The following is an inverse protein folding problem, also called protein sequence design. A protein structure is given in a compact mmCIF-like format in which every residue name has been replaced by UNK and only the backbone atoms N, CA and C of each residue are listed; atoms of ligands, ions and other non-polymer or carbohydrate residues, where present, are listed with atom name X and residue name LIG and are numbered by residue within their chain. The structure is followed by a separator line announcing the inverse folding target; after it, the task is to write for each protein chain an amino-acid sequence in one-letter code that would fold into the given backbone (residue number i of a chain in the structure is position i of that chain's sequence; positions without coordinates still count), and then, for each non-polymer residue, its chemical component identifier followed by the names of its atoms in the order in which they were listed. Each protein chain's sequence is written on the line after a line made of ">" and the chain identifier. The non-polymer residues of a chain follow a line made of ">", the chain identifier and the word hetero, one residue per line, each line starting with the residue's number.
data_IF_520655762936
#
_entry.id   IF_520655762936
#
_cell.length_a   1.000
_cell.length_b   1.000
_cell.length_c   1.000
_cell.angle_alpha   90.00
_cell.angle_beta   90.00
_cell.angle_gamma   90.00
#
_symmetry.space_group_name_H-M   'P 1'
#
loop_
_entity.id
_entity.type
_entity.pdbx_description
1 polymer ?
#
# COMPACT_ATOMS: atom_id res chain seq x y z
N UNK A 1 -6.37 -5.35 7.79
CA UNK A 1 -5.19 -4.44 8.09
C UNK A 1 -4.44 -3.05 7.49
N UNK A 2 -3.30 -2.87 7.81
CA UNK A 2 -3.26 -1.84 7.88
C UNK A 2 -3.02 -1.62 6.47
N UNK A 3 -2.86 -0.03 6.03
CA UNK A 3 -2.44 0.09 4.20
C UNK A 3 -1.70 1.41 4.49
N UNK A 4 -0.75 0.75 3.90
CA UNK A 4 0.29 2.21 3.08
C UNK A 4 0.13 3.05 2.03
N UNK A 5 0.40 3.92 2.08
CA UNK A 5 0.93 5.08 0.84
C UNK A 5 1.39 4.73 -0.31
N UNK A 6 0.64 4.92 -1.17
CA UNK A 6 1.33 5.48 -2.43
C UNK A 6 1.82 3.71 -2.60
N UNK A 7 2.73 3.60 -3.64
CA UNK A 7 3.39 2.16 -3.94
C UNK A 7 3.29 0.93 -3.28
N UNK A 8 3.58 1.37 -2.04
CA UNK A 8 4.14 0.38 -1.30
C UNK A 8 2.60 -0.21 -0.82
N UNK A 9 1.26 0.23 -0.95
CA UNK A 9 0.01 -0.23 -0.65
C UNK A 9 -0.26 -1.43 -1.07
N UNK A 10 -0.30 -2.35 -2.26
CA UNK A 10 -0.07 -3.47 -2.72
C UNK A 10 0.34 -4.77 -2.29
N UNK A 11 1.67 -4.42 -2.20
CA UNK A 11 2.81 -5.43 -1.68
C UNK A 11 2.44 -5.84 -0.45
N UNK A 12 2.30 -4.35 0.03
CA UNK A 12 1.72 -4.59 2.01
C UNK A 12 0.88 -5.74 2.10
N UNK A 13 -0.46 -5.25 1.28
CA UNK A 13 -1.78 -5.91 1.40
C UNK A 13 -1.12 -7.35 0.96
N UNK A 14 -0.86 -7.46 0.01
CA UNK A 14 -0.60 -9.05 -0.18
C UNK A 14 0.43 -9.56 0.77
N UNK A 15 1.28 -9.26 1.68
CA UNK A 15 1.96 -9.53 2.42
C UNK A 15 1.07 -9.56 3.97
N UNK A 16 0.10 -9.04 4.68
CA UNK A 16 -0.59 -8.90 4.96
C UNK A 16 -1.74 -9.95 5.35
N UNK A 17 -2.46 -9.79 3.99
CA UNK A 17 -3.62 -11.13 3.77
C UNK A 17 -2.87 -12.71 3.98
N UNK A 18 -1.65 -12.69 3.08
CA UNK A 18 -0.55 -14.30 3.28
C UNK A 18 -0.05 -14.34 4.88
N UNK A 19 -0.07 -13.29 5.55
CA UNK A 19 0.20 -13.36 7.08
C UNK A 19 -1.13 -13.56 7.69
N UNK A 20 -1.69 -12.90 7.98
CA UNK A 20 -3.23 -12.78 8.96
C UNK A 20 -4.16 -14.10 8.50
N UNK A 21 -3.98 -15.05 7.41
CA UNK A 21 -4.83 -15.66 6.38
C UNK A 21 -4.66 -16.72 5.56
N UNK A 22 -3.33 -16.65 5.36
CA UNK A 22 -3.11 -17.93 4.71
C UNK A 22 -2.77 -17.71 3.15
N UNK A 23 -2.11 -18.72 2.03
CA UNK A 23 -2.25 -18.80 1.01
C UNK A 23 -3.74 -19.04 0.34
N UNK A 24 -4.30 -20.00 1.10
CA UNK A 24 -5.57 -20.26 0.58
C UNK A 24 -6.67 -19.01 0.89
N UNK A 25 -6.13 -18.16 1.11
CA UNK A 25 -7.53 -16.78 1.33
C UNK A 25 -6.54 -16.19 0.04
N UNK A 26 -5.55 -16.09 -1.00
CA UNK A 26 -5.28 -15.59 -2.06
C UNK A 26 -5.46 -16.33 -3.46
N UNK A 27 -6.41 -15.82 -4.44
CA UNK A 27 -6.87 -16.22 -5.49
C UNK A 27 -6.06 -15.79 -6.69
N UNK A 28 -5.50 -16.55 -7.60
CA UNK A 28 -4.77 -15.31 -9.21
C UNK A 28 -6.14 -16.03 -10.27
N UNK A 29 -6.54 -14.89 -11.12
CA UNK A 29 -7.93 -14.82 -12.34
C UNK A 29 -6.69 -14.24 -13.16
N UNK A 30 -6.77 -14.76 -14.63
CA UNK A 30 -6.86 -14.39 -15.56
C UNK A 30 -7.42 -12.60 -16.41
N UNK A 31 -6.42 -11.76 -16.38
CA UNK A 31 -7.29 -10.79 -16.76
C UNK A 31 -7.16 -10.66 -18.64
N UNK A 32 -6.63 -11.65 -19.13
CA UNK A 32 -6.69 -11.65 -20.77
C UNK A 32 -5.40 -10.40 -20.38
N UNK A 33 -5.80 -9.23 -21.47
CA UNK A 33 -4.81 -8.37 -21.92
C UNK A 33 -5.22 -6.93 -20.93
N UNK A 34 -4.14 -6.33 -20.51
CA UNK A 34 -4.06 -5.21 -19.61
C UNK A 34 -3.19 -4.02 -20.54
N UNK A 35 -3.87 -3.09 -20.68
CA UNK A 35 -2.95 -1.87 -21.44
C UNK A 35 -2.70 -1.31 -20.38
N UNK A 36 -1.73 -0.55 -19.96
CA UNK A 36 -1.39 0.71 -19.32
C UNK A 36 -0.01 1.43 -19.63
N UNK A 37 -0.26 2.80 -19.03
CA UNK A 37 0.79 3.42 -19.71
C UNK A 37 1.98 3.49 -19.35
N UNK A 38 3.31 3.78 -20.06
CA UNK A 38 4.65 3.50 -20.18
C UNK A 38 5.29 4.86 -18.76
N UNK A 39 5.62 4.11 -17.69
CA UNK A 39 6.52 5.24 -16.98
C UNK A 39 7.81 5.54 -17.36
N UNK A 40 7.80 6.68 -16.80
CA UNK A 40 9.86 7.02 -17.19
C UNK A 40 10.53 5.92 -16.67
N UNK A 41 11.63 5.94 -16.60
CA UNK A 41 12.60 5.10 -16.01
C UNK A 41 13.00 5.95 -14.20
N UNK A 42 13.26 7.09 -14.14
CA UNK A 42 12.83 7.74 -13.36
C UNK A 42 11.56 7.29 -12.46
N UNK A 43 10.85 7.33 -12.64
CA UNK A 43 9.77 7.26 -11.67
C UNK A 43 9.17 5.71 -11.27
N UNK A 44 9.90 4.81 -12.54
CA UNK A 44 9.70 3.49 -12.06
C UNK A 44 10.84 3.36 -10.81
N UNK A 45 12.08 3.97 -11.07
CA UNK A 45 13.09 3.64 -10.09
C UNK A 45 12.56 4.27 -8.42
N UNK A 46 11.91 5.19 -8.20
CA UNK A 46 11.36 5.53 -7.13
C UNK A 46 9.64 4.60 -6.74
N UNK A 47 9.17 4.53 -7.95
CA UNK A 47 8.73 3.07 -7.34
C UNK A 47 8.88 2.04 -6.92
N UNK A 48 10.08 1.30 -7.14
CA UNK A 48 11.02 0.31 -6.73
C UNK A 48 11.45 0.55 -5.54
N UNK A 49 12.12 1.64 -5.28
CA UNK A 49 12.34 2.39 -3.37
C UNK A 49 11.05 1.88 -2.27
N UNK A 50 10.24 2.57 -2.88
CA UNK A 50 8.68 2.43 -2.23
C UNK A 50 8.35 1.04 -1.75
N UNK A 51 8.41 0.45 -3.09
CA UNK A 51 8.14 -1.15 -2.62
C UNK A 51 9.29 -1.89 -1.88
N UNK A 52 10.70 -1.70 -2.01
CA UNK A 52 11.77 -1.91 -0.91
C UNK A 52 11.80 -1.41 0.33
N UNK A 53 11.20 -0.31 0.94
CA UNK A 53 11.33 0.56 1.47
C UNK A 53 9.90 -0.62 2.74
N UNK A 54 8.69 -0.57 1.75
CA UNK A 54 7.44 -1.43 2.18
C UNK A 54 7.79 -2.90 2.85
N UNK A 55 8.90 -3.55 1.84
CA UNK A 55 9.35 -4.66 2.16
C UNK A 55 10.37 -5.15 3.55
N UNK A 56 11.05 -4.15 3.36
CA UNK A 56 12.44 -3.81 4.61
C UNK A 56 11.65 -3.76 6.38
N UNK A 57 10.42 -3.09 5.68
CA UNK A 57 9.37 -2.51 7.69
C UNK A 57 8.83 -3.85 7.67
N UNK A 58 7.90 -4.69 6.75
CA UNK A 58 7.30 -6.22 6.99
C UNK A 58 8.22 -6.75 7.50
N UNK A 59 9.34 -6.90 6.98
CA UNK A 59 10.66 -7.58 7.60
C UNK A 59 10.99 -7.48 9.02
N UNK A 60 11.24 -6.77 9.52
CA UNK A 60 11.17 -5.38 10.71
C UNK A 60 10.44 -6.02 11.81
N UNK A 61 9.06 -5.78 11.49
CA UNK A 61 8.28 -6.35 12.39
C UNK A 61 8.05 -7.97 12.47
N UNK A 62 8.29 -8.32 11.55
CA UNK A 62 8.17 -9.89 11.71
C UNK A 62 9.56 -10.74 12.31
N UNK A 63 10.81 -10.07 12.28
CA UNK A 63 11.64 -10.43 12.94
C UNK A 63 12.12 -9.58 14.11
N UNK A 64 11.14 -8.54 14.89
CA UNK A 64 11.81 -8.13 15.60
C UNK A 64 12.83 -7.37 15.99
N UNK A 65 13.40 -6.96 14.72
CA UNK A 65 15.01 -6.43 14.66
C UNK A 65 14.87 -5.46 13.47
N UNK A 66 15.85 -4.06 13.76
CA UNK A 66 16.12 -3.39 12.99
C UNK A 66 16.86 -3.99 11.73
N UNK A 67 16.31 -4.51 10.90
CA UNK A 67 17.54 -4.49 9.88
C UNK A 67 18.03 -3.37 8.90
N UNK A 68 17.41 -2.65 9.36
CA UNK A 68 18.02 -1.33 8.70
C UNK A 68 18.16 0.16 9.78
N UNK A 69 19.19 0.17 10.58
CA UNK A 69 19.70 0.95 11.36
C UNK A 69 19.81 2.14 10.55
N UNK A 70 18.41 2.80 10.81
CA UNK A 70 18.54 4.19 10.39
C UNK A 70 18.43 4.42 8.31
N UNK A 71 18.13 3.25 7.61
CA UNK A 71 18.69 3.08 6.10
C UNK A 71 18.08 3.85 5.58
N UNK A 72 18.17 4.99 4.71
CA UNK A 72 17.86 5.73 3.85
C UNK A 72 16.02 5.76 3.25
N UNK A 73 15.51 6.96 4.12
CA UNK A 73 14.43 7.47 4.07
C UNK A 73 14.61 7.82 2.88
N UNK A 74 15.80 8.39 2.46
CA UNK A 74 15.79 9.42 1.18
C UNK A 74 16.78 8.50 -0.03
N UNK A 75 16.21 8.58 -1.27
CA UNK A 75 16.52 8.15 -2.82
C UNK A 75 17.38 9.37 -2.98
N UNK A 76 18.88 8.60 -3.54
CA UNK A 76 19.80 9.59 -3.96
C UNK A 76 19.45 9.16 -5.98
N UNK A 77 19.08 10.16 -6.79
CA UNK A 77 18.67 10.18 -8.15
C UNK A 77 19.74 10.86 -8.70
N UNK A 78 20.34 9.99 -9.29
CA UNK A 78 21.89 10.85 -10.31
C UNK A 78 20.89 11.43 -11.40
N UNK A 79 20.65 12.74 -11.33
CA UNK A 79 20.19 13.91 -12.79
C UNK A 79 21.12 14.20 -13.56
N UNK A 80 20.85 13.80 -15.00
CA UNK A 80 21.41 15.19 -16.41
C UNK A 80 20.84 15.90 -16.97
N UNK A 81 21.22 16.88 -16.61
CA UNK A 81 20.73 18.30 -17.11
C UNK A 81 21.49 19.27 -17.82
N UNK A 82 21.51 19.63 -19.18
CA UNK A 82 21.88 20.53 -19.89
C UNK A 82 23.86 20.34 -19.77
N UNK A 83 23.89 19.07 -19.63
CA UNK A 83 25.64 18.69 -19.81
C UNK A 83 26.25 18.22 -18.75
N UNK A 84 25.35 18.41 -17.50
CA UNK A 84 26.02 18.17 -15.86
C UNK A 84 25.19 17.24 -15.49
N UNK A 85 26.06 16.65 -14.58
CA UNK A 85 25.64 15.77 -13.61
C UNK A 85 25.07 16.00 -12.02
N UNK A 86 23.91 15.68 -11.26
CA UNK A 86 23.95 16.55 -10.11
C UNK A 86 23.05 15.32 -8.96
N UNK A 87 23.36 15.30 -8.54
CA UNK A 87 22.50 14.45 -7.02
C UNK A 87 21.53 15.44 -6.49
N UNK A 88 20.02 14.22 -6.95
CA UNK A 88 18.73 14.85 -6.17
C UNK A 88 18.28 13.70 -5.14
N UNK A 89 17.94 14.56 -4.28
CA UNK A 89 17.34 13.62 -2.65
C UNK A 89 16.33 13.46 -2.75
N UNK A 90 15.78 12.92 -2.78
CA UNK A 90 14.09 12.47 -2.73
C UNK A 90 13.73 12.03 -1.55
N UNK A 91 12.95 12.88 -0.34
CA UNK A 91 12.81 11.86 0.74
C UNK A 91 11.39 11.05 0.07
N UNK A 92 11.23 9.73 0.40
CA UNK A 92 9.84 8.55 0.21
C UNK A 92 9.66 8.55 1.72
N UNK A 93 8.49 9.18 2.09
CA UNK A 93 7.88 9.29 3.32
C UNK A 93 6.96 8.29 3.14
N UNK A 94 7.34 7.06 3.60
CA UNK A 94 5.58 6.49 3.51
C UNK A 94 5.17 6.38 4.88
N UNK A 95 3.77 6.42 4.09
CA UNK A 95 2.61 6.98 5.55
C UNK A 95 1.94 5.62 5.77
N UNK A 96 1.78 4.99 7.20
CA UNK A 96 0.93 4.20 7.91
C UNK A 96 -0.95 4.71 7.66
N UNK A 97 -1.86 3.76 7.41
CA UNK A 97 -2.97 4.13 7.47
C UNK A 97 -3.61 2.61 8.26
N UNK A 98 -3.72 3.11 9.68
CA UNK A 98 -4.55 2.11 10.71
C UNK A 98 -5.85 1.37 10.00
N UNK A 99 -6.12 0.31 10.44
CA UNK A 99 -7.19 -0.51 10.08
C UNK A 99 -8.52 0.66 10.10
N UNK A 100 -8.62 0.61 8.74
CA UNK A 100 -10.34 1.17 8.68
C UNK A 100 -11.30 0.97 9.70
N UNK A 101 -11.20 0.00 10.38
CA UNK A 101 -12.65 -0.60 11.39
C UNK A 101 -11.76 0.11 12.75
N UNK A 102 -11.19 0.35 12.66
CA UNK A 102 -10.46 1.49 14.58
C UNK A 102 -10.61 3.00 14.22
N UNK A 103 -10.75 3.28 13.08
CA UNK A 103 -11.44 4.96 12.73
C UNK A 103 -12.77 4.78 13.25
N UNK A 104 -13.19 5.51 14.24
CA UNK A 104 -14.87 5.97 14.56
C UNK A 104 -15.58 6.47 13.52
N UNK A 105 -14.84 6.99 12.69
CA UNK A 105 -16.03 7.86 11.33
C UNK A 105 -16.62 6.66 10.33
N UNK A 106 -16.09 5.66 9.79
CA UNK A 106 -15.87 4.81 8.67
C UNK A 106 -16.43 4.19 9.87
N UNK A 107 -16.66 3.67 11.24
CA UNK A 107 -17.32 2.59 11.70
C UNK A 107 -19.25 2.73 11.52
N UNK A 108 -19.34 4.40 12.25
CA UNK A 108 -20.89 4.73 12.49
C UNK A 108 -21.03 5.09 11.08
N UNK A 109 -20.46 5.53 9.97
CA UNK A 109 -21.05 4.77 8.47
C UNK A 109 -21.56 4.18 7.82
N UNK A 110 -21.03 2.92 8.19
CA UNK A 110 -20.75 1.64 7.92
C UNK A 110 -22.41 1.13 9.08
N UNK A 111 -22.23 1.24 10.29
CA UNK A 111 -23.75 1.01 10.89
C UNK A 111 -24.77 1.58 9.94
N UNK A 112 -24.62 2.96 9.98
CA UNK A 112 -25.69 3.73 9.61
C UNK A 112 -26.24 3.22 7.45
N UNK A 113 -25.29 2.79 6.97
CA UNK A 113 -25.50 2.55 5.64
C UNK A 113 -26.18 0.66 6.04
N UNK A 114 -25.76 -0.09 6.75
CA UNK A 114 -26.05 -1.36 7.24
C UNK A 114 -27.67 -1.46 8.03
N UNK A 115 -28.29 -0.43 8.26
CA UNK A 115 -29.37 0.14 8.93
C UNK A 115 -30.25 0.38 8.56
N UNK A 116 -29.77 1.10 6.84
CA UNK A 116 -30.72 1.56 6.07
C UNK A 116 -30.67 0.60 4.96
N UNK A 117 -29.75 -0.50 4.51
CA UNK A 117 -29.96 -1.56 4.29
C UNK A 117 -30.84 -2.70 4.53
N UNK A 118 -31.14 -2.81 5.99
CA UNK A 118 -31.87 -3.27 6.82
C UNK A 118 -33.40 -3.47 6.25
N UNK A 119 -33.52 -2.01 6.75
CA UNK A 119 -35.11 -1.54 6.42
C UNK A 119 -35.66 -1.45 5.49
N UNK A 120 -34.84 -1.00 4.06
CA UNK A 120 -34.85 -1.40 2.86
C UNK A 120 -35.22 -2.87 2.37
N UNK A 121 -34.62 -3.48 3.11
CA UNK A 121 -34.74 -5.41 2.49
C UNK A 121 -35.98 -5.78 3.16
N UNK A 122 -36.54 -5.06 4.31
CA UNK A 122 -37.40 -5.43 5.35
C UNK A 122 -38.97 -6.15 4.17
N UNK A 123 -39.51 -7.06 4.35
CA UNK A 123 -41.04 -7.06 3.57
C UNK A 123 -42.31 -6.35 3.54
N UNK A 124 -42.13 -5.23 2.84
CA UNK A 124 -43.54 -4.89 3.29
C UNK A 124 -44.59 -5.34 3.78
N UNK A 125 -45.18 -4.97 4.97
CA UNK A 125 -45.92 -5.36 5.40
C UNK A 125 -47.12 -5.00 5.03
N UNK A 126 -48.01 -5.82 4.11
CA UNK A 126 -49.26 -5.70 3.41
C UNK A 126 -50.42 -6.16 4.26
#
# INVERSE_FOLDING_TARGET
>A
IVFYSGYGVETGMVIDIFEQFGLSAIAQVDLLERIHHNQPLEALSKMSFVILQTVMRKLERRFERPILDEVNRSMKLVRYTRGNYFLDVEEVAELERPPMITLPEYNTTRQEAAHDRALAGAPRTD
#
